data_IF_825226741752
#
_entry.id   IF_825226741752
#
_cell.length_a   1.000
_cell.length_b   1.000
_cell.length_c   1.000
_cell.angle_alpha   90.00
_cell.angle_beta   90.00
_cell.angle_gamma   90.00
#
_symmetry.space_group_name_H-M   'P 1'
#
loop_
_entity.id
_entity.type
_entity.pdbx_description
1 polymer ?
#
# COMPACT_ATOMS: atom_id res chain seq x y z
N UNK A 1 -12.46 -8.19 -41.33
CA UNK A 1 -11.29 -9.41 -40.12
C UNK A 1 -12.37 -8.88 -38.99
N UNK A 2 -13.64 -9.92 -38.60
CA UNK A 2 -13.93 -9.76 -37.11
C UNK A 2 -13.18 -10.46 -36.48
N UNK A 3 -12.22 -9.03 -35.37
CA UNK A 3 -11.33 -10.17 -34.29
C UNK A 3 -11.92 -11.09 -33.30
N UNK A 4 -11.55 -12.00 -33.29
CA UNK A 4 -12.68 -13.15 -32.97
C UNK A 4 -12.46 -13.06 -31.31
N UNK A 5 -10.82 -12.37 -30.84
CA UNK A 5 -11.07 -11.94 -29.23
C UNK A 5 -11.88 -11.11 -28.44
N UNK A 6 -12.84 -10.36 -29.78
CA UNK A 6 -13.95 -9.20 -28.80
C UNK A 6 -15.38 -10.03 -28.84
N UNK A 7 -15.20 -11.95 -29.21
CA UNK A 7 -16.64 -12.22 -28.82
C UNK A 7 -16.06 -13.31 -27.45
N UNK A 8 -15.36 -13.54 -27.60
CA UNK A 8 -14.92 -14.14 -26.13
C UNK A 8 -15.04 -13.82 -24.92
N UNK A 9 -15.98 -14.52 -23.95
CA UNK A 9 -16.17 -13.95 -22.69
C UNK A 9 -15.46 -14.15 -21.65
N UNK A 10 -14.09 -14.85 -22.16
CA UNK A 10 -13.11 -14.87 -21.47
C UNK A 10 -12.36 -13.84 -20.59
N UNK A 11 -12.43 -12.55 -20.97
CA UNK A 11 -12.25 -11.45 -20.51
C UNK A 11 -13.02 -10.26 -19.75
N UNK A 12 -13.02 -9.87 -18.45
CA UNK A 12 -13.44 -9.25 -18.09
C UNK A 12 -14.47 -8.41 -19.09
N UNK A 13 -13.61 -7.37 -19.42
CA UNK A 13 -14.52 -6.57 -20.31
C UNK A 13 -15.44 -7.11 -21.51
N UNK A 14 -15.46 -7.90 -22.29
CA UNK A 14 -16.24 -8.99 -22.86
C UNK A 14 -17.62 -9.25 -21.51
N UNK A 15 -17.16 -10.28 -20.48
CA UNK A 15 -18.24 -10.52 -19.71
C UNK A 15 -19.40 -8.86 -19.33
N UNK A 16 -18.45 -7.97 -19.16
CA UNK A 16 -19.38 -6.25 -18.60
C UNK A 16 -20.15 -6.24 -20.23
N UNK A 17 -19.60 -6.11 -21.10
CA UNK A 17 -20.19 -5.70 -22.30
C UNK A 17 -21.29 -6.66 -22.60
N UNK A 18 -21.46 -8.06 -23.03
CA UNK A 18 -22.43 -8.84 -23.45
C UNK A 18 -23.64 -9.20 -22.00
N UNK A 19 -23.03 -9.31 -20.77
CA UNK A 19 -24.04 -9.84 -20.06
C UNK A 19 -24.57 -8.54 -19.01
N UNK A 20 -23.22 -8.29 -18.17
CA UNK A 20 -23.76 -6.67 -17.07
C UNK A 20 -24.65 -5.34 -17.82
N UNK A 21 -23.79 -4.73 -18.92
CA UNK A 21 -24.60 -3.65 -19.40
C UNK A 21 -25.98 -3.93 -19.98
N UNK A 22 -26.41 -5.13 -20.58
CA UNK A 22 -27.95 -5.63 -21.26
C UNK A 22 -28.53 -5.90 -20.08
N UNK A 23 -28.07 -6.51 -18.73
CA UNK A 23 -29.07 -6.64 -17.94
C UNK A 23 -29.12 -5.59 -17.06
N UNK A 24 -28.52 -4.87 -17.09
CA UNK A 24 -28.89 -3.20 -16.56
C UNK A 24 -29.49 -2.48 -17.59
N UNK A 25 -29.74 -2.54 -18.59
CA UNK A 25 -30.81 -1.85 -19.79
C UNK A 25 -32.60 -2.50 -19.40
N UNK A 26 -32.31 -3.90 -19.32
CA UNK A 26 -33.52 -4.71 -19.06
C UNK A 26 -34.00 -4.30 -18.06
N UNK A 27 -33.48 -3.65 -16.98
CA UNK A 27 -34.12 -3.17 -15.23
C UNK A 27 -34.71 -1.73 -15.74
N UNK A 28 -33.41 -0.56 -16.49
CA UNK A 28 -33.83 0.20 -16.58
C UNK A 28 -33.03 0.77 -17.95
N UNK A 29 -34.19 1.54 -19.09
CA UNK A 29 -33.61 1.57 -20.47
C UNK A 29 -32.72 3.07 -20.79
N UNK A 30 -32.64 3.46 -19.29
CA UNK A 30 -31.27 4.39 -19.79
C UNK A 30 -29.88 4.32 -18.49
N UNK A 31 -30.25 2.66 -18.20
CA UNK A 31 -29.32 2.69 -17.14
C UNK A 31 -27.53 3.04 -17.65
N UNK A 32 -27.60 2.35 -19.10
CA UNK A 32 -25.89 2.75 -19.24
C UNK A 32 -26.17 4.06 -19.79
N UNK A 33 -27.04 4.72 -20.11
CA UNK A 33 -26.61 6.52 -20.64
C UNK A 33 -26.18 7.24 -19.28
N UNK A 34 -27.18 6.91 -17.75
CA UNK A 34 -26.65 7.64 -16.56
C UNK A 34 -25.78 6.95 -16.15
N UNK A 35 -25.29 5.76 -16.32
CA UNK A 35 -23.41 5.27 -16.28
C UNK A 35 -22.52 6.02 -16.59
N UNK A 36 -22.76 6.42 -18.21
CA UNK A 36 -21.80 6.59 -18.68
C UNK A 36 -22.00 8.55 -18.16
N UNK A 37 -22.84 9.30 -18.12
CA UNK A 37 -23.23 10.70 -17.44
C UNK A 37 -22.38 10.79 -16.29
N UNK A 38 -22.68 9.44 -15.48
CA UNK A 38 -21.71 9.55 -13.98
C UNK A 38 -20.53 9.76 -14.16
N UNK A 39 -20.08 8.48 -15.31
CA UNK A 39 -18.17 8.65 -15.48
C UNK A 39 -17.61 9.95 -15.82
N UNK A 40 -18.70 10.69 -16.68
CA UNK A 40 -18.04 12.30 -16.82
C UNK A 40 -18.41 12.68 -16.47
N UNK A 41 -19.23 12.99 -15.15
CA UNK A 41 -19.26 13.72 -14.31
C UNK A 41 -17.95 13.52 -13.11
N UNK A 42 -17.69 12.12 -12.57
CA UNK A 42 -16.49 11.54 -11.68
C UNK A 42 -15.27 12.16 -12.53
N UNK A 43 -14.97 11.94 -13.53
CA UNK A 43 -13.77 12.64 -14.39
C UNK A 43 -13.59 13.80 -14.37
N UNK A 44 -14.69 15.03 -14.30
CA UNK A 44 -14.58 16.13 -14.27
C UNK A 44 -14.10 16.49 -12.33
N UNK A 45 -14.83 15.79 -11.86
CA UNK A 45 -14.41 15.83 -10.24
C UNK A 45 -12.72 15.91 -9.95
N UNK A 46 -12.59 14.28 -11.00
CA UNK A 46 -11.05 14.09 -10.88
C UNK A 46 -9.81 14.73 -10.92
N UNK A 47 -10.45 15.51 -12.20
CA UNK A 47 -9.38 16.95 -12.99
C UNK A 47 -9.39 18.07 -12.25
N UNK A 48 -10.46 18.03 -11.31
CA UNK A 48 -10.03 19.36 -10.31
C UNK A 48 -9.49 18.92 -8.87
N UNK A 49 -10.22 18.07 -8.45
CA UNK A 49 -9.28 17.98 -7.43
C UNK A 49 -7.63 17.75 -8.09
N UNK A 50 -7.03 16.99 -8.98
CA UNK A 50 -6.14 16.64 -9.35
C UNK A 50 -5.27 17.97 -9.49
N UNK A 51 -5.59 19.12 -10.18
CA UNK A 51 -5.98 20.01 -10.68
C UNK A 51 -5.26 21.14 -8.92
N UNK A 52 -6.23 21.09 -8.22
CA UNK A 52 -5.85 21.82 -6.82
C UNK A 52 -5.03 20.52 -6.16
N UNK A 53 -4.85 19.33 -6.04
CA UNK A 53 -3.61 18.82 -5.80
C UNK A 53 -2.17 19.32 -6.04
N UNK A 54 -2.29 19.37 -7.48
CA UNK A 54 -0.87 19.92 -8.11
C UNK A 54 -1.20 21.38 -7.25
N UNK A 55 -1.78 22.52 -7.60
CA UNK A 55 -1.30 23.65 -7.13
C UNK A 55 -0.97 23.56 -5.24
N UNK A 56 -1.52 22.90 -4.52
CA UNK A 56 -0.91 22.74 -3.01
C UNK A 56 0.24 22.37 -2.66
N UNK A 57 0.70 21.32 -3.86
CA UNK A 57 1.95 20.69 -3.85
C UNK A 57 3.09 21.58 -4.51
N UNK A 58 2.63 22.18 -5.31
CA UNK A 58 3.37 23.15 -5.58
C UNK A 58 3.45 24.33 -4.69
N UNK A 59 2.22 25.29 -3.87
CA UNK A 59 2.77 26.29 -3.11
C UNK A 59 3.24 25.28 -1.63
N UNK A 60 3.35 24.38 -1.11
CA UNK A 60 3.97 23.27 -0.67
C UNK A 60 5.29 23.10 -0.74
N UNK A 61 5.48 23.22 -2.02
CA UNK A 61 6.99 22.96 -2.04
C UNK A 61 8.52 23.66 -2.09
N UNK A 62 9.43 23.22 -1.66
CA UNK A 62 10.92 24.10 -0.81
C UNK A 62 11.66 23.52 -2.22
N UNK A 63 12.69 24.86 -1.95
CA UNK A 63 13.67 24.62 -3.05
C UNK A 63 14.81 23.76 -2.29
N UNK A 64 15.48 22.43 -3.27
CA UNK A 64 16.51 21.89 -3.48
C UNK A 64 16.58 20.61 -3.86
N UNK A 65 17.83 19.84 -4.25
CA UNK A 65 17.35 19.35 -5.11
C UNK A 65 17.29 17.58 -4.74
N UNK A 66 16.50 17.76 -3.24
CA UNK A 66 15.76 16.32 -3.28
C UNK A 66 14.10 17.21 -2.75
N UNK A 67 13.45 16.24 -3.12
CA UNK A 67 11.80 16.55 -3.20
C UNK A 67 11.73 16.34 -1.15
N UNK A 68 10.79 17.50 -1.20
CA UNK A 68 10.38 18.05 -0.11
C UNK A 68 8.96 19.02 -0.04
N UNK A 69 8.04 19.25 1.25
CA UNK A 69 6.86 19.62 0.68
C UNK A 69 7.04 20.44 2.67
N UNK A 70 6.65 22.00 2.95
CA UNK A 70 5.87 22.30 3.78
C UNK A 70 5.46 21.82 4.61
N UNK A 71 4.61 21.07 5.92
CA UNK A 71 3.99 20.59 6.34
C UNK A 71 2.58 21.82 6.32
N UNK A 72 2.79 23.02 7.12
CA UNK A 72 1.71 23.72 7.00
C UNK A 72 0.87 24.29 6.09
N UNK A 73 1.07 24.07 5.20
CA UNK A 73 -0.28 24.31 3.81
C UNK A 73 -0.77 22.57 3.64
N UNK A 74 0.19 21.47 3.54
CA UNK A 74 -0.70 20.22 4.00
C UNK A 74 -1.35 20.29 4.75
N UNK A 75 -1.22 20.48 5.80
CA UNK A 75 -1.99 20.18 7.06
C UNK A 75 -3.54 21.17 7.56
N UNK A 76 -3.35 22.34 6.74
CA UNK A 76 -4.48 23.27 6.49
C UNK A 76 -5.52 22.82 5.07
N UNK A 77 -4.89 21.91 4.27
CA UNK A 77 -5.78 21.79 3.49
C UNK A 77 -7.01 20.97 3.52
N UNK A 78 -7.82 21.12 3.02
CA UNK A 78 -9.33 20.00 2.99
C UNK A 78 -8.46 18.47 2.68
N UNK A 79 -9.26 17.66 3.38
CA UNK A 79 -8.81 16.17 3.69
C UNK A 79 -8.59 15.49 2.24
N UNK A 80 -9.63 15.62 1.86
CA UNK A 80 -10.15 15.17 0.11
C UNK A 80 -8.81 15.53 -1.14
N UNK A 81 -8.63 17.30 -0.56
CA UNK A 81 -7.63 17.17 -1.15
C UNK A 81 -5.77 17.13 -0.89
N UNK A 82 -5.54 16.77 0.66
CA UNK A 82 -4.66 16.11 0.84
C UNK A 82 -4.43 14.87 0.18
N UNK A 83 -5.62 14.08 0.35
CA UNK A 83 -5.44 12.51 0.04
C UNK A 83 -5.13 12.46 -1.52
N UNK A 84 -5.38 13.48 -2.24
CA UNK A 84 -5.51 13.41 -4.13
C UNK A 84 -4.04 14.10 -4.41
N UNK A 85 -3.66 14.55 -3.32
CA UNK A 85 -1.89 15.29 -3.55
C UNK A 85 -1.38 14.25 -3.22
N UNK A 86 -0.70 13.39 -1.68
CA UNK A 86 -0.27 12.47 -1.28
C UNK A 86 -0.48 11.57 -2.54
N UNK A 87 -1.80 10.74 -2.83
CA UNK A 87 -2.08 9.84 -3.75
C UNK A 87 -1.01 10.13 -4.63
N UNK A 88 -1.21 11.46 -5.55
CA UNK A 88 -0.40 11.86 -6.82
C UNK A 88 1.28 11.51 -6.43
N UNK A 89 2.13 11.59 -5.36
CA UNK A 89 3.30 11.28 -4.75
C UNK A 89 3.70 9.98 -4.60
N UNK A 90 2.37 8.81 -3.95
CA UNK A 90 2.78 7.27 -4.42
C UNK A 90 2.69 7.09 -5.70
N UNK A 91 1.66 7.10 -6.19
CA UNK A 91 1.36 6.76 -7.74
C UNK A 91 2.58 6.62 -8.85
N UNK A 92 3.18 6.97 -9.05
CA UNK A 92 4.75 7.36 -9.80
C UNK A 92 6.08 6.16 -9.03
N UNK A 93 5.66 5.52 -7.67
CA UNK A 93 6.84 4.85 -7.04
C UNK A 93 6.13 3.35 -6.76
N UNK A 94 4.99 3.39 -6.41
CA UNK A 94 4.29 2.27 -6.07
C UNK A 94 2.56 2.11 -6.78
N UNK A 95 2.38 1.22 -6.99
CA UNK A 95 0.52 0.65 -6.83
C UNK A 95 0.09 1.17 -5.84
N UNK A 96 -0.52 3.07 -6.20
CA UNK A 96 -0.66 3.33 -4.71
C UNK A 96 -2.13 2.85 -4.27
N UNK A 97 -1.86 1.53 -3.65
CA UNK A 97 -3.01 1.31 -2.20
C UNK A 97 -3.57 2.57 -1.39
N UNK A 98 -5.05 2.17 -1.40
CA UNK A 98 -4.93 2.76 -0.39
C UNK A 98 -4.47 3.20 1.30
N UNK A 99 -4.38 1.87 1.61
CA UNK A 99 -3.26 1.68 2.51
C UNK A 99 -1.86 3.15 2.99
N UNK A 100 -1.00 2.94 1.70
CA UNK A 100 -0.04 3.58 1.90
C UNK A 100 -0.73 5.21 1.73
N UNK A 101 -1.41 5.60 0.89
CA UNK A 101 -1.89 6.91 1.03
C UNK A 101 -2.44 7.39 2.60
N UNK A 102 -3.35 6.75 3.33
CA UNK A 102 -3.83 7.00 4.70
C UNK A 102 -2.87 7.00 5.78
N UNK A 103 -1.85 5.85 5.66
CA UNK A 103 -0.34 5.92 6.28
C UNK A 103 0.28 7.56 6.09
N UNK A 104 -0.15 7.89 4.71
CA UNK A 104 1.25 9.09 4.75
C UNK A 104 -0.01 10.39 5.24
N UNK A 105 -0.98 10.47 5.02
CA UNK A 105 -1.80 11.40 5.56
C UNK A 105 -2.04 11.17 7.19
N UNK A 106 -2.12 10.36 7.72
CA UNK A 106 -1.63 9.92 9.37
C UNK A 106 -0.13 10.79 9.37
N UNK A 107 0.91 10.62 8.91
CA UNK A 107 2.24 10.97 9.40
C UNK A 107 1.91 13.03 8.62
N UNK A 108 1.87 13.12 8.19
CA UNK A 108 1.46 14.65 7.30
C UNK A 108 0.50 15.55 8.66
N UNK A 109 -0.30 14.60 9.17
CA UNK A 109 -1.69 15.17 10.09
C UNK A 109 -0.40 15.50 11.90
N UNK A 110 -0.20 14.35 11.58
CA UNK A 110 1.09 14.14 12.95
C UNK A 110 2.27 15.04 13.04
N UNK A 111 2.63 15.47 11.85
CA UNK A 111 4.01 16.15 11.73
C UNK A 111 5.32 15.51 11.96
N UNK A 112 5.43 14.23 12.17
CA UNK A 112 6.16 13.59 12.67
C UNK A 112 5.88 12.47 11.80
N UNK A 113 7.06 11.26 11.77
CA UNK A 113 7.14 9.70 11.44
C UNK A 113 7.67 9.36 9.94
N UNK A 114 7.25 8.54 9.46
CA UNK A 114 7.99 7.85 8.26
C UNK A 114 7.14 6.53 7.82
N UNK A 115 7.15 6.85 6.30
CA UNK A 115 6.42 6.11 5.37
C UNK A 115 7.39 5.49 4.34
N UNK A 116 7.59 3.81 4.40
CA UNK A 116 8.24 3.29 3.54
C UNK A 116 7.05 2.82 2.06
N UNK A 117 7.45 3.31 1.00
CA UNK A 117 6.78 3.17 0.19
C UNK A 117 7.33 1.50 -0.40
N UNK A 118 8.38 1.45 -0.86
CA UNK A 118 9.43 0.89 -1.19
C UNK A 118 10.56 0.12 -0.96
N UNK A 119 11.41 -0.88 -1.19
CA UNK A 119 12.57 -1.01 -0.42
C UNK A 119 13.65 0.33 -0.49
N UNK A 120 13.34 1.25 -1.39
CA UNK A 120 14.09 2.33 -2.28
C UNK A 120 14.18 3.69 -1.92
N UNK A 121 12.56 4.03 -1.18
CA UNK A 121 11.45 5.02 -1.63
C UNK A 121 10.91 5.16 -0.51
N UNK A 122 11.28 6.27 0.74
CA UNK A 122 10.33 6.46 2.15
C UNK A 122 10.21 8.11 2.16
N UNK A 123 8.94 8.24 2.38
CA UNK A 123 8.52 9.70 2.94
C UNK A 123 8.61 9.71 4.70
N UNK A 124 9.40 11.24 4.95
CA UNK A 124 9.76 11.28 6.39
C UNK A 124 9.29 12.63 6.92
N UNK A 125 8.21 13.14 7.58
CA UNK A 125 7.69 14.37 8.01
C UNK A 125 8.66 13.99 9.26
N UNK A 126 9.07 15.85 9.91
CA UNK A 126 9.48 16.06 11.06
C UNK A 126 10.16 17.73 10.18
N UNK A 127 10.41 18.23 11.34
CA UNK A 127 10.99 19.65 11.02
C UNK A 127 10.45 20.34 10.42
N UNK A 128 8.66 20.25 10.10
CA UNK A 128 7.77 20.76 9.51
C UNK A 128 8.10 20.54 8.09
N UNK A 129 8.42 19.53 7.65
CA UNK A 129 9.01 19.16 6.61
C UNK A 129 8.51 17.69 6.14
N UNK A 130 7.83 17.58 5.05
CA UNK A 130 8.00 15.98 4.61
C UNK A 130 8.76 16.24 3.41
N UNK A 131 9.84 14.96 3.30
CA UNK A 131 10.76 14.81 2.52
C UNK A 131 10.77 13.32 1.69
N UNK A 132 10.89 13.32 0.73
CA UNK A 132 10.69 11.98 -0.62
C UNK A 132 12.53 12.01 -0.23
N UNK A 133 12.68 10.49 0.22
CA UNK A 133 13.81 9.76 0.91
C UNK A 133 14.58 8.38 -0.30
N UNK A 134 15.64 8.89 -1.02
CA UNK A 134 15.87 7.58 -1.84
C UNK A 134 16.99 6.66 -0.69
N UNK A 135 16.67 5.76 -0.07
CA UNK A 135 17.31 4.62 0.43
C UNK A 135 18.51 4.45 -0.74
N UNK A 136 19.87 4.01 -0.28
CA UNK A 136 20.41 3.21 -1.09
C UNK A 136 19.92 2.08 -1.00
N UNK A 137 20.35 1.10 -2.53
CA UNK A 137 19.85 -0.40 -2.47
C UNK A 137 20.33 -0.96 -1.15
N UNK A 138 19.87 -1.75 -0.67
CA UNK A 138 19.85 -1.93 0.66
C UNK A 138 20.80 -3.32 0.27
N UNK A 139 21.77 -3.60 0.28
CA UNK A 139 23.42 -4.36 0.05
C UNK A 139 22.84 -5.83 0.33
N UNK A 140 22.22 -6.53 -0.57
CA UNK A 140 21.37 -7.79 -0.42
C UNK A 140 22.02 -8.32 1.26
N UNK A 141 21.36 -8.44 1.97
CA UNK A 141 22.18 -9.20 2.97
C UNK A 141 23.16 -9.90 2.85
N UNK A 142 24.20 -9.66 2.79
CA UNK A 142 25.55 -11.24 3.11
C UNK A 142 24.59 -11.61 3.98
N UNK A 143 24.13 -12.82 3.96
CA UNK A 143 24.30 -13.97 4.71
C UNK A 143 25.72 -14.09 5.51
N UNK A 144 25.88 -13.21 6.50
CA UNK A 144 27.23 -13.49 6.92
C UNK A 144 27.00 -14.96 7.41
N UNK A 145 27.49 -15.66 6.70
CA UNK A 145 27.68 -17.02 6.73
C UNK A 145 28.69 -17.68 8.13
N UNK A 146 28.59 -16.91 8.85
CA UNK A 146 29.00 -17.03 10.39
C UNK A 146 28.20 -17.96 10.81
N UNK A 147 28.53 -18.78 11.67
CA UNK A 147 27.70 -20.02 11.91
C UNK A 147 27.63 -19.51 13.25
N UNK A 148 26.76 -18.50 13.79
CA UNK A 148 25.76 -18.03 14.79
C UNK A 148 25.90 -19.33 15.59
N UNK A 149 27.07 -19.83 16.74
CA UNK A 149 26.68 -21.02 17.41
C UNK A 149 25.45 -20.14 17.97
N UNK A 150 24.41 -20.74 17.80
CA UNK A 150 23.53 -21.26 19.17
C UNK A 150 23.58 -21.47 20.23
N UNK A 151 23.69 -20.98 21.51
CA UNK A 151 23.98 -21.62 22.90
C UNK A 151 23.04 -22.72 22.93
N UNK A 152 23.81 -24.05 22.80
CA UNK A 152 22.88 -25.27 23.29
C UNK A 152 21.63 -25.04 24.16
N UNK A 153 20.40 -25.07 23.97
CA UNK A 153 19.54 -25.29 24.40
C UNK A 153 19.36 -25.43 25.75
N UNK A 154 19.11 -25.25 26.92
CA UNK A 154 19.27 -25.80 28.06
C UNK A 154 18.59 -27.58 28.28
N UNK A 155 18.85 -28.46 28.97
CA UNK A 155 18.03 -30.10 28.36
C UNK A 155 16.51 -30.11 28.83
N UNK A 156 16.28 -28.96 29.40
CA UNK A 156 14.52 -28.66 30.02
C UNK A 156 14.16 -27.57 28.50
N UNK A 157 13.53 -27.98 28.12
CA UNK A 157 12.37 -27.74 26.88
C UNK A 157 11.28 -26.49 27.48
N UNK A 158 11.44 -25.52 27.04
CA UNK A 158 11.04 -24.45 27.78
C UNK A 158 9.71 -24.21 27.60
N UNK A 159 8.70 -24.62 28.70
CA UNK A 159 7.22 -23.91 28.31
C UNK A 159 6.52 -22.91 28.07
N UNK A 160 5.83 -22.72 27.47
CA UNK A 160 5.12 -21.51 27.63
C UNK A 160 3.86 -20.96 27.42
N UNK A 161 3.50 -20.37 28.14
CA UNK A 161 1.86 -20.37 28.03
C UNK A 161 1.24 -18.98 26.60
N UNK A 162 0.49 -19.53 26.10
CA UNK A 162 -0.18 -18.38 25.18
C UNK A 162 -1.03 -17.57 25.72
N UNK A 163 -1.40 -16.58 25.42
CA UNK A 163 -2.48 -15.64 25.82
C UNK A 163 -3.90 -16.55 25.26
N UNK A 164 -5.05 -16.81 26.53
CA UNK A 164 -5.85 -17.64 25.70
C UNK A 164 -5.82 -19.42 26.48
N UNK A 165 -5.17 -19.53 27.28
CA UNK A 165 -4.99 -21.10 28.10
C UNK A 165 -4.55 -22.43 27.58
N UNK A 166 -3.74 -21.57 26.16
CA UNK A 166 -2.93 -22.91 25.48
C UNK A 166 -1.71 -23.03 25.67
N UNK A 167 -1.38 -24.45 26.11
CA UNK A 167 -0.13 -24.48 26.52
C UNK A 167 0.71 -25.26 25.53
N UNK A 168 2.19 -25.17 25.32
CA UNK A 168 2.78 -25.52 23.91
C UNK A 168 4.24 -25.99 24.35
N UNK A 169 4.89 -27.09 23.56
CA UNK A 169 6.24 -27.20 23.66
C UNK A 169 6.79 -27.05 22.30
N UNK A 170 7.97 -26.66 22.56
CA UNK A 170 8.99 -25.99 21.04
C UNK A 170 9.80 -27.33 20.75
N UNK A 171 9.41 -28.03 19.83
CA UNK A 171 10.50 -28.89 19.19
C UNK A 171 11.65 -28.28 18.31
N UNK A 172 12.75 -28.36 18.04
CA UNK A 172 13.21 -27.89 17.42
C UNK A 172 13.79 -29.22 16.94
N UNK A 173 13.63 -28.99 15.67
CA UNK A 173 13.81 -30.12 14.51
C UNK A 173 14.78 -29.71 13.43
N UNK A 174 16.54 -30.06 13.60
CA UNK A 174 17.33 -29.80 12.68
C UNK A 174 16.89 -31.42 11.62
N UNK A 175 16.42 -30.37 10.56
CA UNK A 175 16.72 -31.58 9.24
C UNK A 175 17.46 -30.70 8.75
N UNK A 176 18.27 -30.70 8.09
CA UNK A 176 19.42 -30.43 6.68
C UNK A 176 18.92 -28.97 5.95
N UNK A 177 20.00 -28.01 6.69
CA UNK A 177 19.54 -26.38 6.05
C UNK A 177 18.35 -25.48 6.26
N UNK A 178 17.11 -26.29 7.21
CA UNK A 178 16.40 -25.16 7.06
C UNK A 178 15.99 -25.42 8.81
N UNK A 179 15.83 -24.49 9.74
CA UNK A 179 15.62 -24.64 11.25
C UNK A 179 13.74 -24.06 10.67
N UNK A 180 13.12 -25.12 10.89
CA UNK A 180 11.78 -24.98 11.08
C UNK A 180 11.13 -25.48 12.50
N UNK A 181 10.84 -23.95 13.26
CA UNK A 181 10.19 -24.31 14.11
C UNK A 181 8.47 -24.62 14.39
N UNK A 182 8.31 -26.01 14.72
CA UNK A 182 7.43 -26.58 14.96
C UNK A 182 6.51 -26.54 16.12
N UNK A 183 5.28 -25.94 16.48
CA UNK A 183 4.62 -25.62 16.78
C UNK A 183 3.27 -26.71 17.15
N UNK A 184 3.67 -27.69 18.03
CA UNK A 184 2.83 -28.72 18.47
C UNK A 184 1.47 -28.45 19.40
N UNK A 185 0.60 -28.05 18.71
CA UNK A 185 -0.74 -27.74 19.51
C UNK A 185 -1.58 -28.81 19.94
N UNK A 186 -1.36 -29.07 21.24
CA UNK A 186 -1.79 -30.17 22.23
C UNK A 186 -2.96 -29.66 22.60
N UNK A 187 -4.38 -30.38 22.31
CA UNK A 187 -5.90 -29.71 23.18
C UNK A 187 -5.60 -29.99 24.31
N UNK A 188 -5.49 -29.99 25.71
CA UNK A 188 -5.44 -30.19 27.16
C UNK A 188 -7.30 -30.28 26.83
#
# INVERSE_FOLDING_TARGET
MTDETNESDAYARNRLRHSALPALESTNAAAVQNLARFCEKAARVDAYLAAGAAKLLAAARLPGAEPAWQLAPLQAADPLLLETALHSLVAPVRDAEEKYVQLLCAVVRQGSGAVQLTGQVRFCAGNGCLRQEMLPDALPRQLESAPRQVPLLPEKQPEFRLRGGWKGKAELLTADFEEKIQVVHKKA
#
